data_IF_783362126909
#
_entry.id   IF_783362126909
#
_cell.length_a   1.000
_cell.length_b   1.000
_cell.length_c   1.000
_cell.angle_alpha   90.00
_cell.angle_beta   90.00
_cell.angle_gamma   90.00
#
_symmetry.space_group_name_H-M   'P 1'
#
loop_
_entity.id
_entity.type
_entity.pdbx_description
1 polymer ?
#
# COMPACT_ATOMS: atom_id res chain seq x y z
N UNK A 1 5.51 3.69 27.67
CA UNK A 1 6.43 4.25 27.44
C UNK A 1 5.86 5.05 25.82
N UNK A 2 6.61 6.10 25.03
CA UNK A 2 6.25 6.32 23.31
C UNK A 2 7.30 5.35 22.74
N UNK A 3 6.92 4.63 21.70
CA UNK A 3 7.10 3.72 20.93
C UNK A 3 8.62 4.29 20.23
N UNK A 4 9.25 5.83 20.52
CA UNK A 4 10.05 6.84 19.85
C UNK A 4 11.12 6.66 20.90
N UNK A 5 10.85 6.50 21.54
CA UNK A 5 11.82 6.37 23.36
C UNK A 5 12.09 5.14 22.99
N UNK A 6 11.17 3.88 22.85
CA UNK A 6 11.89 2.41 22.79
C UNK A 6 12.68 2.03 21.80
N UNK A 7 12.45 2.70 20.76
CA UNK A 7 13.62 2.39 19.56
C UNK A 7 14.58 3.35 19.92
N UNK A 8 14.65 4.52 20.64
CA UNK A 8 16.17 5.26 21.17
C UNK A 8 16.95 4.35 22.13
N UNK A 9 16.57 4.00 22.98
CA UNK A 9 16.96 3.16 24.26
C UNK A 9 17.34 1.79 22.66
N UNK A 10 16.62 1.15 22.45
CA UNK A 10 16.82 -0.15 21.98
C UNK A 10 18.03 -0.10 20.93
N UNK A 11 18.47 1.34 20.27
CA UNK A 11 19.33 1.59 19.45
C UNK A 11 20.57 1.82 20.25
N UNK A 12 20.57 2.22 21.75
CA UNK A 12 21.50 2.46 22.20
C UNK A 12 22.27 1.62 23.10
N UNK A 13 21.22 0.07 23.32
CA UNK A 13 21.46 -1.17 23.71
C UNK A 13 22.37 -1.83 22.83
N UNK A 14 21.70 -1.89 21.58
CA UNK A 14 22.76 -2.14 20.11
C UNK A 14 24.12 -1.72 20.27
N UNK A 15 24.21 -0.89 20.31
CA UNK A 15 25.79 -0.29 20.22
C UNK A 15 26.76 -0.87 20.62
N UNK A 16 26.15 -1.41 22.24
CA UNK A 16 27.05 -2.37 23.28
C UNK A 16 26.97 -3.64 23.49
N UNK A 17 26.38 -4.37 21.99
CA UNK A 17 26.65 -5.58 21.58
C UNK A 17 28.08 -5.62 21.17
N UNK A 18 28.51 -7.23 21.14
CA UNK A 18 29.54 -7.66 20.04
C UNK A 18 28.93 -7.39 19.09
N UNK A 19 29.92 -7.65 17.85
CA UNK A 19 29.69 -7.79 16.28
C UNK A 19 28.29 -8.76 16.03
N UNK A 20 29.06 -10.23 16.04
CA UNK A 20 28.22 -11.08 16.05
C UNK A 20 26.58 -11.35 17.44
N UNK A 21 26.70 -10.45 18.37
CA UNK A 21 25.36 -10.56 19.32
C UNK A 21 24.24 -9.45 18.47
N UNK A 22 25.12 -8.36 17.81
CA UNK A 22 24.53 -7.23 17.18
C UNK A 22 23.45 -7.92 15.72
N UNK A 23 24.69 -8.38 14.87
CA UNK A 23 23.52 -9.11 13.68
C UNK A 23 22.82 -9.67 13.65
N UNK A 24 22.58 -10.52 14.51
CA UNK A 24 21.91 -11.52 15.11
C UNK A 24 20.86 -10.70 15.48
N UNK A 25 21.17 -10.07 16.61
CA UNK A 25 19.64 -9.27 17.08
C UNK A 25 18.75 -8.04 15.96
N UNK A 26 19.67 -7.91 14.83
CA UNK A 26 18.78 -6.95 13.49
C UNK A 26 18.26 -7.92 13.23
N UNK A 27 18.79 -9.35 12.57
CA UNK A 27 17.81 -10.08 12.07
C UNK A 27 16.23 -10.86 13.05
N UNK A 28 16.30 -10.42 14.47
CA UNK A 28 15.03 -10.35 15.60
C UNK A 28 14.48 -9.04 15.54
N UNK A 29 15.15 -7.71 15.18
CA UNK A 29 14.36 -6.97 14.83
C UNK A 29 13.17 -6.56 14.04
N UNK A 30 14.05 -7.23 12.70
CA UNK A 30 13.50 -7.40 11.18
C UNK A 30 12.25 -8.70 11.41
N UNK A 31 12.69 -9.91 11.86
CA UNK A 31 11.32 -10.55 12.17
C UNK A 31 10.23 -10.26 13.10
N UNK A 32 10.80 -9.61 13.90
CA UNK A 32 9.29 -8.95 14.82
C UNK A 32 8.94 -7.87 14.20
N UNK A 33 9.63 -7.16 13.73
CA UNK A 33 8.65 -5.80 13.03
C UNK A 33 7.76 -6.25 11.46
N UNK A 34 8.22 -7.35 11.14
CA UNK A 34 7.64 -7.97 10.23
C UNK A 34 6.31 -8.76 10.28
N UNK A 35 6.48 -8.93 11.46
CA UNK A 35 5.58 -9.78 12.94
C UNK A 35 4.01 -8.76 12.65
N UNK A 36 3.29 -9.75 12.68
CA UNK A 36 1.81 -9.14 13.13
C UNK A 36 1.69 -8.37 14.64
N UNK A 37 2.63 -8.83 15.43
CA UNK A 37 2.48 -8.25 16.67
C UNK A 37 2.51 -6.89 17.21
N UNK A 38 1.35 -6.55 17.93
CA UNK A 38 1.24 -4.99 17.91
C UNK A 38 2.61 -4.01 18.44
N UNK A 39 3.11 -2.95 17.55
CA UNK A 39 3.93 -2.14 17.32
C UNK A 39 4.75 -1.60 19.02
N UNK A 40 3.17 -1.27 19.78
CA UNK A 40 4.07 -0.95 21.42
C UNK A 40 4.71 -2.48 21.77
N UNK A 41 3.91 -3.80 21.87
CA UNK A 41 4.23 -4.59 22.39
C UNK A 41 5.31 -5.47 21.97
N UNK A 42 5.75 -5.16 20.59
CA UNK A 42 6.92 -5.88 19.77
C UNK A 42 8.11 -4.89 20.13
N UNK A 43 7.82 -3.44 20.34
CA UNK A 43 9.24 -3.03 20.95
C UNK A 43 9.52 -3.30 22.38
N UNK A 44 8.53 -3.71 23.00
CA UNK A 44 8.53 -3.58 24.54
C UNK A 44 9.26 -5.50 24.51
N UNK A 45 8.95 -6.63 23.62
CA UNK A 45 9.68 -7.27 23.56
C UNK A 45 11.17 -7.66 22.91
N UNK A 46 11.58 -6.60 21.69
CA UNK A 46 12.68 -6.10 21.92
C UNK A 46 13.50 -5.75 22.82
N UNK A 47 13.31 -5.02 23.21
CA UNK A 47 14.04 -4.34 24.47
C UNK A 47 14.22 -5.09 25.30
N UNK A 48 13.08 -5.77 26.33
CA UNK A 48 13.46 -6.89 26.83
C UNK A 48 14.38 -8.12 26.43
N UNK A 49 14.39 -8.38 25.45
CA UNK A 49 15.32 -9.57 24.39
C UNK A 49 17.12 -8.76 24.43
N UNK A 50 17.04 -6.91 24.16
CA UNK A 50 18.15 -6.64 23.78
C UNK A 50 18.82 -6.74 25.25
N UNK A 51 17.91 -6.22 26.29
CA UNK A 51 18.86 -6.53 28.23
C UNK A 51 18.92 -7.98 28.33
N UNK A 52 18.24 -8.67 27.80
CA UNK A 52 18.60 -10.47 27.81
C UNK A 52 20.17 -10.63 27.39
N UNK A 53 20.11 -10.37 26.32
CA UNK A 53 21.49 -10.52 25.54
C UNK A 53 22.36 -9.85 25.92
N UNK A 54 22.40 -8.64 26.14
CA UNK A 54 23.77 -8.03 26.74
C UNK A 54 23.77 -8.30 28.21
N UNK A 55 23.12 -8.73 28.74
CA UNK A 55 23.06 -9.61 30.12
C UNK A 55 24.00 -11.02 30.24
N UNK A 56 23.42 -11.90 28.96
CA UNK A 56 24.24 -13.07 28.61
C UNK A 56 25.68 -12.87 28.08
N UNK A 57 25.88 -11.39 27.58
CA UNK A 57 27.29 -11.55 26.80
C UNK A 57 28.12 -10.96 27.82
N UNK A 58 27.57 -10.12 29.21
CA UNK A 58 28.32 -10.03 30.01
C UNK A 58 29.10 -11.46 31.14
N UNK A 59 28.34 -12.65 30.85
CA UNK A 59 28.80 -13.75 30.91
C UNK A 59 29.72 -14.68 29.94
N UNK A 60 29.70 -14.20 28.96
CA UNK A 60 30.41 -14.47 27.48
C UNK A 60 29.68 -15.32 26.77
N UNK A 61 28.14 -15.35 26.84
CA UNK A 61 27.42 -16.28 26.21
C UNK A 61 27.04 -15.38 25.01
N UNK A 62 27.20 -15.89 23.77
CA UNK A 62 26.49 -15.59 22.38
C UNK A 62 25.26 -15.74 22.49
N UNK A 63 24.43 -15.25 21.42
CA UNK A 63 23.08 -14.87 21.22
C UNK A 63 22.28 -15.77 20.61
N UNK A 64 23.36 -17.31 20.22
CA UNK A 64 22.54 -18.57 19.57
C UNK A 64 22.30 -19.24 21.08
N UNK A 65 23.14 -19.04 21.89
CA UNK A 65 23.45 -19.41 23.00
C UNK A 65 22.04 -19.01 23.96
N UNK A 66 21.62 -18.19 23.73
CA UNK A 66 20.33 -17.53 24.49
C UNK A 66 18.92 -17.44 24.28
N UNK A 67 19.09 -17.34 22.68
CA UNK A 67 17.83 -17.39 21.99
C UNK A 67 17.54 -18.64 21.30
N UNK A 68 18.53 -19.36 20.52
CA UNK A 68 18.74 -20.36 19.86
C UNK A 68 19.10 -20.01 18.43
N UNK A 69 19.07 -21.01 17.68
CA UNK A 69 19.85 -20.71 16.52
C UNK A 69 19.16 -19.88 15.27
N UNK A 70 17.75 -19.35 15.67
CA UNK A 70 17.48 -18.84 14.56
C UNK A 70 16.82 -17.49 15.37
N UNK A 71 17.30 -15.96 14.81
CA UNK A 71 16.58 -14.98 15.50
C UNK A 71 15.01 -15.21 15.79
N UNK A 72 14.39 -15.58 14.63
CA UNK A 72 13.15 -16.03 15.15
C UNK A 72 12.38 -17.12 16.46
N UNK A 73 13.28 -17.54 16.60
CA UNK A 73 12.60 -19.28 17.28
C UNK A 73 12.10 -18.26 18.93
N UNK A 74 13.11 -17.62 19.19
CA UNK A 74 12.72 -17.13 20.72
C UNK A 74 11.33 -15.94 20.60
N UNK A 75 10.47 -15.72 19.55
CA UNK A 75 9.28 -15.11 19.25
C UNK A 75 8.11 -15.95 19.35
N UNK A 76 8.73 -17.21 18.42
CA UNK A 76 8.16 -18.13 17.31
C UNK A 76 6.50 -18.16 18.12
N UNK A 77 6.14 -18.50 19.70
CA UNK A 77 4.84 -18.80 20.27
C UNK A 77 4.43 -17.09 20.16
N UNK A 78 4.59 -15.84 20.57
CA UNK A 78 4.39 -14.90 20.51
C UNK A 78 3.74 -14.68 19.01
N UNK A 79 4.58 -14.36 17.96
CA UNK A 79 4.37 -14.10 16.78
C UNK A 79 3.30 -14.88 16.15
N UNK A 80 3.07 -16.51 16.78
CA UNK A 80 2.25 -17.23 16.41
C UNK A 80 0.60 -17.25 17.14
N UNK A 81 0.66 -16.81 17.85
CA UNK A 81 -0.85 -16.27 18.96
C UNK A 81 -1.26 -14.98 18.53
N UNK A 82 -0.69 -14.48 17.96
CA UNK A 82 -1.63 -13.33 16.98
C UNK A 82 -2.30 -13.85 15.64
N UNK A 83 -3.74 -13.43 16.47
CA UNK A 83 -4.76 -13.82 14.76
C UNK A 83 -4.43 -12.84 13.67
N UNK A 84 -4.66 -13.92 12.76
CA UNK A 84 -4.35 -13.80 11.00
C UNK A 84 -5.01 -12.09 11.21
N UNK A 85 -4.92 -10.95 10.81
CA UNK A 85 -6.03 -9.99 10.60
C UNK A 85 -6.61 -10.25 9.15
N UNK A 86 -7.63 -10.18 9.26
CA UNK A 86 -9.00 -10.12 8.36
C UNK A 86 -8.22 -9.30 6.71
N UNK A 87 -8.06 -10.71 6.06
CA UNK A 87 -7.44 -10.42 4.76
C UNK A 87 -8.80 -9.62 4.29
N UNK A 88 -8.32 -8.00 3.81
CA UNK A 88 -9.68 -7.89 3.09
C UNK A 88 -9.98 -8.57 1.48
N UNK A 89 -10.77 -8.58 1.37
CA UNK A 89 -11.09 -9.46 0.20
C UNK A 89 -10.92 -8.75 -0.78
N UNK A 90 -10.49 -9.85 -2.10
CA UNK A 90 -9.54 -9.23 -3.26
C UNK A 90 -11.14 -8.44 -3.79
N UNK A 91 -12.37 -8.76 -3.76
CA UNK A 91 -13.43 -8.05 -4.38
C UNK A 91 -13.32 -6.57 -3.66
N UNK A 92 -12.96 -6.36 -2.51
CA UNK A 92 -13.08 -5.14 -1.53
C UNK A 92 -11.75 -4.43 -1.81
N UNK A 93 -10.78 -4.87 -1.86
CA UNK A 93 -9.42 -4.22 -3.08
C UNK A 93 -9.93 -4.05 -4.03
N UNK A 94 -10.18 -4.28 -4.61
CA UNK A 94 -10.58 -3.76 -6.23
C UNK A 94 -11.76 -2.90 -6.20
N UNK A 95 -12.67 -3.44 -5.54
CA UNK A 95 -13.97 -1.72 -5.34
C UNK A 95 -13.16 -0.76 -4.83
N UNK A 96 -12.28 -1.01 -3.78
CA UNK A 96 -12.28 0.52 -3.07
C UNK A 96 -11.12 1.07 -4.28
N UNK A 97 -10.43 0.77 -5.25
CA UNK A 97 -9.16 0.85 -6.30
C UNK A 97 -10.48 2.22 -6.84
N UNK A 98 -11.04 1.27 -7.84
CA UNK A 98 -12.07 1.97 -8.63
C UNK A 98 -13.10 2.96 -7.96
N UNK A 99 -13.43 2.83 -6.42
CA UNK A 99 -14.42 3.95 -5.87
C UNK A 99 -12.98 5.17 -5.25
N UNK A 100 -12.22 4.94 -5.34
CA UNK A 100 -11.10 5.92 -5.45
C UNK A 100 -10.93 6.72 -6.66
N UNK A 101 -10.78 5.94 -8.03
CA UNK A 101 -10.77 6.83 -8.98
C UNK A 101 -11.42 7.70 -9.63
N UNK A 102 -12.58 6.60 -9.27
CA UNK A 102 -14.20 7.68 -9.95
C UNK A 102 -14.53 9.18 -8.12
N UNK A 103 -13.75 9.13 -7.02
CA UNK A 103 -14.09 10.16 -6.32
C UNK A 103 -13.28 11.02 -6.96
N UNK A 104 -11.71 10.67 -7.14
CA UNK A 104 -10.73 11.88 -7.64
C UNK A 104 -11.59 12.67 -8.82
N UNK A 105 -11.84 12.06 -9.66
CA UNK A 105 -12.33 11.73 -11.03
C UNK A 105 -13.18 13.07 -10.76
N UNK A 106 -14.48 12.94 -10.22
CA UNK A 106 -15.40 13.79 -9.52
C UNK A 106 -15.01 15.56 -9.06
N UNK A 107 -13.96 14.85 -7.96
CA UNK A 107 -13.19 16.31 -7.26
C UNK A 107 -12.80 16.98 -8.37
N UNK A 108 -11.70 16.48 -9.32
CA UNK A 108 -11.17 17.23 -10.46
C UNK A 108 -11.81 17.84 -11.04
N UNK A 109 -13.00 16.97 -11.65
CA UNK A 109 -14.24 18.06 -12.29
C UNK A 109 -15.00 18.96 -11.88
N UNK A 110 -15.11 18.79 -10.05
CA UNK A 110 -15.60 19.62 -9.40
C UNK A 110 -14.78 21.02 -9.46
N UNK A 111 -13.61 21.06 -8.91
CA UNK A 111 -12.65 21.81 -8.89
C UNK A 111 -12.29 22.68 -9.99
N UNK A 112 -11.91 22.06 -11.25
CA UNK A 112 -11.65 22.72 -12.48
C UNK A 112 -12.96 23.07 -13.13
N UNK A 113 -13.86 22.66 -12.67
CA UNK A 113 -15.08 23.48 -13.30
C UNK A 113 -15.98 24.95 -12.67
N UNK A 114 -15.72 24.55 -11.22
CA UNK A 114 -15.69 25.88 -10.34
C UNK A 114 -14.73 26.86 -10.64
N UNK A 115 -13.18 26.37 -11.14
CA UNK A 115 -12.42 27.96 -11.46
C UNK A 115 -12.43 28.28 -12.95
N UNK A 116 -13.04 27.44 -13.82
CA UNK A 116 -13.03 28.10 -15.37
C UNK A 116 -14.69 28.93 -15.06
N UNK A 117 -15.75 28.42 -14.06
CA UNK A 117 -16.86 29.30 -14.17
C UNK A 117 -16.53 30.38 -13.33
N UNK A 118 -15.91 30.32 -12.48
CA UNK A 118 -15.24 31.12 -12.19
C UNK A 118 -14.59 32.45 -12.57
N UNK A 119 -13.67 31.93 -13.52
CA UNK A 119 -13.36 33.05 -14.47
C UNK A 119 -14.10 33.63 -15.74
N UNK A 120 -15.30 33.14 -15.77
CA UNK A 120 -16.22 33.76 -16.05
C UNK A 120 -16.55 32.93 -17.83
N UNK A 121 -15.72 31.95 -17.72
CA UNK A 121 -15.66 31.05 -19.40
C UNK A 121 -16.79 30.19 -18.93
N UNK A 122 -17.63 29.53 -20.12
CA UNK A 122 -18.27 28.27 -19.91
C UNK A 122 -17.27 27.02 -19.55
N UNK A 123 -18.21 26.28 -18.25
CA UNK A 123 -17.74 24.91 -17.63
C UNK A 123 -17.96 24.16 -18.69
N UNK A 124 -17.90 23.78 -20.10
CA UNK A 124 -18.78 22.68 -20.73
C UNK A 124 -17.33 21.70 -20.60
N UNK A 125 -16.87 21.84 -20.75
CA UNK A 125 -15.42 20.59 -20.79
C UNK A 125 -15.50 19.82 -19.24
N UNK A 126 -15.40 20.50 -18.66
CA UNK A 126 -16.11 19.78 -17.08
C UNK A 126 -17.36 19.85 -16.58
N UNK A 127 -18.46 19.92 -17.32
CA UNK A 127 -19.65 19.96 -16.98
C UNK A 127 -20.28 18.93 -17.89
N UNK A 128 -19.52 18.11 -19.03
CA UNK A 128 -19.81 17.28 -20.10
C UNK A 128 -18.90 16.02 -19.68
N UNK A 129 -20.15 14.53 -19.44
CA UNK A 129 -19.40 13.60 -18.90
C UNK A 129 -20.24 12.58 -19.51
N UNK A 130 -19.28 11.72 -20.39
CA UNK A 130 -19.37 10.03 -21.04
C UNK A 130 -19.91 9.37 -20.20
N UNK A 131 -21.00 8.68 -20.42
CA UNK A 131 -20.84 7.20 -18.80
C UNK A 131 -19.81 6.30 -19.68
N UNK A 132 -18.94 6.28 -21.22
CA UNK A 132 -17.54 4.95 -21.09
C UNK A 132 -16.93 6.08 -20.34
N UNK A 133 -16.80 7.38 -20.37
CA UNK A 133 -15.28 8.06 -19.45
C UNK A 133 -15.53 7.32 -17.95
N UNK A 134 -16.64 7.05 -17.34
CA UNK A 134 -16.81 6.80 -16.43
C UNK A 134 -16.34 4.84 -15.67
N UNK A 135 -17.03 4.51 -16.83
CA UNK A 135 -16.84 2.56 -16.99
C UNK A 135 -15.07 3.09 -17.12
N UNK A 136 -14.15 3.78 -18.05
CA UNK A 136 -13.00 3.81 -18.08
C UNK A 136 -12.23 4.19 -17.21
N UNK A 137 -12.41 4.70 -16.65
CA UNK A 137 -11.90 5.34 -15.14
C UNK A 137 -12.11 4.52 -13.78
N UNK A 138 -13.15 3.31 -13.75
CA UNK A 138 -13.24 2.75 -12.89
C UNK A 138 -13.02 1.39 -13.12
N UNK A 139 -12.64 0.79 -14.60
CA UNK A 139 -12.12 -0.85 -14.86
C UNK A 139 -10.35 -0.20 -15.39
N UNK A 140 -10.18 1.09 -15.83
CA UNK A 140 -9.02 1.28 -16.30
C UNK A 140 -8.07 1.54 -15.43
N UNK A 141 -8.63 2.11 -13.83
CA UNK A 141 -7.73 2.14 -12.64
C UNK A 141 -7.41 1.01 -12.08
N UNK A 142 -8.29 -0.13 -12.45
CA UNK A 142 -8.11 -1.27 -11.61
C UNK A 142 -6.84 -2.23 -12.63
N UNK A 143 -7.24 -2.24 -13.86
CA UNK A 143 -5.79 -2.31 -14.62
C UNK A 143 -4.40 -1.95 -14.70
N UNK A 144 -4.52 -0.64 -14.41
CA UNK A 144 -3.61 0.26 -14.35
C UNK A 144 -2.65 0.09 -13.17
N UNK A 145 -3.51 -0.26 -12.01
CA UNK A 145 -3.06 -0.77 -10.17
C UNK A 145 -2.45 -2.28 -10.51
N UNK A 146 -3.36 -3.05 -11.39
CA UNK A 146 -2.84 -4.33 -11.42
C UNK A 146 -1.20 -4.11 -12.20
N UNK A 147 -0.83 -3.18 -12.82
CA UNK A 147 0.34 -3.31 -14.06
C UNK A 147 1.50 -2.17 -12.78
N UNK A 148 0.93 -1.48 -12.00
CA UNK A 148 1.59 -0.79 -11.41
C UNK A 148 2.18 -1.95 -10.01
N UNK A 149 1.83 -2.70 -9.79
CA UNK A 149 1.74 -3.73 -8.90
C UNK A 149 3.20 -4.60 -9.04
N UNK A 150 2.69 -4.81 -10.75
CA UNK A 150 3.59 -6.12 -11.25
C UNK A 150 5.21 -5.33 -11.63
N UNK A 151 4.37 -4.17 -11.68
CA UNK A 151 6.16 -3.26 -12.07
C UNK A 151 6.61 -2.90 -10.73
N UNK A 152 6.52 -2.89 -9.86
CA UNK A 152 6.73 -2.72 -8.42
C UNK A 152 7.23 -3.66 -8.34
N UNK A 153 6.70 -5.03 -8.19
CA UNK A 153 7.35 -6.29 -7.87
C UNK A 153 8.18 -6.87 -8.42
N UNK A 154 8.56 -6.27 -9.96
CA UNK A 154 9.48 -6.41 -10.80
C UNK A 154 10.69 -5.86 -10.48
N UNK A 155 10.94 -4.54 -9.66
CA UNK A 155 12.46 -4.03 -9.10
C UNK A 155 12.49 -4.44 -7.55
N UNK A 156 11.81 -5.11 -7.01
CA UNK A 156 11.71 -5.91 -5.83
C UNK A 156 12.44 -7.00 -5.56
N UNK A 157 12.80 -7.37 -6.70
CA UNK A 157 13.41 -8.69 -7.20
C UNK A 157 15.25 -8.88 -7.81
N UNK A 158 15.52 -7.99 -6.96
CA UNK A 158 17.29 -7.88 -7.45
C UNK A 158 17.96 -7.99 -6.38
N UNK A 159 17.73 -8.92 -5.54
CA UNK A 159 19.24 -9.65 -4.62
C UNK A 159 19.78 -10.87 -4.77
N UNK A 160 19.30 -11.41 -5.83
CA UNK A 160 19.90 -12.75 -6.06
C UNK A 160 20.29 -12.74 -7.90
N UNK A 161 21.13 -13.04 -7.96
CA UNK A 161 21.32 -13.27 -10.29
C UNK A 161 21.04 -14.79 -10.33
N UNK A 162 19.39 -14.66 -11.23
CA UNK A 162 19.23 -15.38 -12.08
C UNK A 162 18.48 -15.10 -13.47
N UNK A 163 18.95 -15.30 -14.87
CA UNK A 163 18.31 -14.79 -15.65
C UNK A 163 16.56 -15.45 -16.04
N UNK A 164 16.11 -14.66 -15.51
CA UNK A 164 14.88 -14.54 -15.78
C UNK A 164 14.52 -13.80 -16.88
N UNK A 165 13.41 -14.53 -18.05
CA UNK A 165 13.03 -14.33 -19.21
C UNK A 165 11.96 -13.62 -19.05
N UNK A 166 12.20 -12.09 -19.31
CA UNK A 166 10.52 -11.47 -19.54
C UNK A 166 9.72 -11.62 -20.21
N UNK A 167 8.41 -11.96 -19.60
CA UNK A 167 7.18 -13.08 -20.07
C UNK A 167 6.63 -11.75 -21.20
N UNK A 168 7.72 -11.01 -22.10
CA UNK A 168 7.12 -10.10 -23.19
C UNK A 168 5.85 -9.93 -24.02
N UNK A 169 5.57 -11.53 -23.99
CA UNK A 169 4.10 -11.86 -24.45
C UNK A 169 2.76 -11.50 -23.54
N UNK A 170 3.49 -11.86 -22.30
CA UNK A 170 2.17 -10.89 -21.48
C UNK A 170 2.07 -9.28 -21.59
N UNK A 171 3.38 -8.59 -21.34
CA UNK A 171 3.47 -7.46 -21.54
C UNK A 171 2.64 -6.82 -22.92
N UNK A 172 2.33 -6.93 -23.86
CA UNK A 172 2.61 -7.03 -25.26
C UNK A 172 0.92 -7.23 -25.61
N UNK A 173 0.33 -8.59 -24.85
CA UNK A 173 -1.20 -8.53 -24.51
C UNK A 173 -1.31 -7.12 -23.96
N UNK A 174 -1.18 -7.24 -22.36
CA UNK A 174 -1.60 -5.79 -21.66
C UNK A 174 -1.46 -4.68 -22.23
N UNK A 175 -0.20 -4.10 -23.44
CA UNK A 175 -0.35 -2.89 -23.75
C UNK A 175 -1.44 -3.08 -25.22
N UNK A 176 -1.84 -3.98 -26.01
CA UNK A 176 -2.64 -4.28 -26.98
C UNK A 176 -3.92 -4.29 -26.29
N UNK A 177 -4.20 -4.67 -24.91
CA UNK A 177 -5.73 -4.44 -24.32
C UNK A 177 -5.62 -3.32 -24.26
N UNK A 178 -4.65 -2.11 -23.59
CA UNK A 178 -5.08 -0.22 -23.34
C UNK A 178 -4.81 -0.08 -24.43
N UNK A 179 -4.75 0.02 -25.55
CA UNK A 179 -4.61 0.27 -26.59
C UNK A 179 -5.66 0.20 -27.27
N UNK A 180 -6.67 -0.92 -27.28
CA UNK A 180 -7.69 -1.61 -27.56
C UNK A 180 -8.95 -0.49 -26.91
N UNK A 181 -8.71 -0.62 -25.02
CA UNK A 181 -9.67 -0.07 -24.39
C UNK A 181 -9.41 1.82 -24.91
N UNK A 182 -8.26 2.10 -25.00
CA UNK A 182 -8.42 4.04 -25.70
C UNK A 182 -9.05 4.15 -27.10
N UNK A 183 -8.63 3.21 -27.81
CA UNK A 183 -9.00 3.00 -29.28
C UNK A 183 -10.81 2.63 -29.42
N UNK A 184 -11.35 2.34 -28.60
CA UNK A 184 -12.56 1.50 -28.42
C UNK A 184 -13.38 2.90 -27.52
N UNK A 185 -12.38 4.22 -26.53
CA UNK A 185 -12.97 4.89 -26.26
C UNK A 185 -13.42 5.97 -26.74
N UNK A 186 -12.18 6.63 -27.75
CA UNK A 186 -12.61 7.24 -28.36
C UNK A 186 -13.59 6.95 -29.61
N UNK A 187 -13.90 5.54 -30.44
CA UNK A 187 -14.89 5.31 -31.05
C UNK A 187 -16.11 5.36 -30.30
N UNK A 188 -16.41 4.26 -29.39
CA UNK A 188 -17.40 4.87 -28.12
C UNK A 188 -18.02 6.04 -27.96
N UNK A 189 -17.12 7.30 -27.74
CA UNK A 189 -17.68 8.61 -26.88
C UNK A 189 -18.60 8.92 -28.21
N UNK A 190 -18.64 8.53 -29.23
CA UNK A 190 -19.60 8.67 -30.61
C UNK A 190 -21.13 8.02 -29.91
N UNK A 191 -21.15 6.82 -29.25
CA UNK A 191 -22.44 6.01 -29.08
C UNK A 191 -22.55 5.88 -28.11
N UNK A 192 -21.96 6.53 -27.28
CA UNK A 192 -22.63 6.47 -25.36
C UNK A 192 -23.26 7.83 -25.44
N UNK A 193 -24.28 7.53 -24.58
CA UNK A 193 -24.75 9.41 -24.03
C UNK A 193 -23.99 9.81 -23.34
N UNK A 194 -23.70 11.32 -23.59
CA UNK A 194 -23.02 12.12 -22.79
C UNK A 194 -24.38 12.82 -21.84
N UNK A 195 -23.91 12.92 -20.30
CA UNK A 195 -24.90 13.27 -19.21
C UNK A 195 -24.20 14.85 -19.01
N UNK A 196 -24.91 16.05 -18.38
CA UNK A 196 -24.55 17.26 -18.69
C UNK A 196 -24.40 17.02 -16.94
N UNK A 197 -23.23 17.02 -16.14
CA UNK A 197 -23.22 17.05 -15.12
C UNK A 197 -22.57 18.09 -14.19
N UNK A 198 -22.95 19.07 -13.64
CA UNK A 198 -22.66 20.16 -12.97
C UNK A 198 -21.60 20.55 -12.17
N UNK A 199 -20.77 21.24 -11.88
CA UNK A 199 -19.37 20.92 -11.14
C UNK A 199 -19.97 21.34 -9.60
N UNK A 200 -21.08 21.91 -9.15
CA UNK A 200 -21.55 21.73 -7.91
C UNK A 200 -22.04 19.93 -7.80
N UNK A 201 -23.02 19.02 -8.65
CA UNK A 201 -22.82 18.20 -8.75
C UNK A 201 -21.60 17.08 -8.15
N UNK A 202 -20.87 17.42 -9.04
CA UNK A 202 -19.08 16.59 -9.35
C UNK A 202 -18.62 16.87 -7.69
N UNK A 203 -18.67 18.38 -7.19
CA UNK A 203 -18.46 18.28 -5.98
C UNK A 203 -19.40 17.28 -5.01
N UNK A 204 -20.12 17.66 -4.74
CA UNK A 204 -21.31 16.78 -3.70
C UNK A 204 -20.88 15.03 -4.07
N UNK A 205 -20.49 14.96 -5.66
CA UNK A 205 -19.95 13.06 -5.58
C UNK A 205 -18.78 13.17 -4.69
N UNK A 206 -17.81 13.85 -5.54
CA UNK A 206 -16.51 13.94 -4.83
C UNK A 206 -16.28 13.83 -3.33
N UNK A 207 -16.98 14.82 -2.78
CA UNK A 207 -17.23 14.86 -1.16
C UNK A 207 -17.73 13.97 -0.47
N UNK A 208 -19.20 12.97 -1.07
CA UNK A 208 -19.78 11.76 -0.71
C UNK A 208 -18.75 10.96 -0.96
N UNK A 209 -18.01 10.51 -2.18
CA UNK A 209 -17.51 9.54 -2.54
C UNK A 209 -16.06 9.69 -1.29
N UNK A 210 -15.24 10.60 -1.18
CA UNK A 210 -14.37 10.92 0.14
C UNK A 210 -14.61 10.50 1.23
N UNK A 211 -16.48 10.87 1.87
CA UNK A 211 -16.62 9.95 3.03
C UNK A 211 -16.77 8.32 3.04
N UNK A 212 -17.39 8.07 1.83
CA UNK A 212 -17.59 6.61 1.65
C UNK A 212 -16.16 6.04 1.39
N UNK A 213 -15.25 6.87 1.36
CA UNK A 213 -14.13 5.76 0.94
C UNK A 213 -13.46 5.60 2.71
N UNK A 214 -13.68 6.86 3.53
CA UNK A 214 -13.20 7.10 4.96
C UNK A 214 -14.01 5.95 5.85
N UNK A 215 -15.34 6.07 5.71
CA UNK A 215 -16.62 5.01 6.43
C UNK A 215 -16.46 3.50 6.24
N UNK A 216 -16.20 3.64 4.94
CA UNK A 216 -16.24 2.06 4.20
C UNK A 216 -15.10 1.86 4.14
N UNK A 217 -13.98 2.12 3.75
CA UNK A 217 -13.11 1.40 3.36
C UNK A 217 -11.81 1.67 4.04
N UNK A 218 -11.64 3.05 5.29
CA UNK A 218 -10.64 2.76 6.02
C UNK A 218 -10.68 2.58 7.20
N UNK A 219 -12.14 2.06 7.94
CA UNK A 219 -11.98 2.41 9.61
C UNK A 219 -11.71 0.34 9.28
N UNK A 220 -10.44 0.71 10.11
CA UNK A 220 -10.04 -0.55 10.54
C UNK A 220 -9.29 -0.24 12.07
#
# INVERSE_FOLDING_TARGET
>A
MKVKAMIKENNALREQMTPFNRSYFEDMILAMRASRVERIRAEELLLEAARLLLQGQSKGRDAKQIFGENPEDYFKDIMGSVPARPERSKLNYYLMIAWTALTLMFSVLAVGGLIVKWSGSSADLFSKLSVFTLILVGLGSIVLMELLMRWMSSLSENDAPGPRTFNIKALGIYIAIAVVVIFAGAFLDNLFPVITVSPWVSLALGAAGGLGLKFIFLRS
#
